data_IF_885559785507
#
_entry.id   IF_885559785507
#
_cell.length_a   1.000
_cell.length_b   1.000
_cell.length_c   1.000
_cell.angle_alpha   90.00
_cell.angle_beta   90.00
_cell.angle_gamma   90.00
#
_symmetry.space_group_name_H-M   'P 1'
#
loop_
_entity.id
_entity.type
_entity.pdbx_description
1 polymer ?
#
# COMPACT_ATOMS: atom_id res chain seq x y z
N UNK A 1 -23.55 3.60 12.92
CA UNK A 1 -24.32 3.07 11.96
C UNK A 1 -22.70 2.65 11.17
N UNK A 2 -22.20 1.62 10.84
CA UNK A 2 -20.96 0.71 10.40
C UNK A 2 -21.31 1.01 9.04
N UNK A 3 -20.91 2.34 8.33
CA UNK A 3 -21.19 2.25 6.78
C UNK A 3 -20.33 1.37 6.28
N UNK A 4 -20.26 1.84 5.07
CA UNK A 4 -19.55 0.30 4.40
C UNK A 4 -18.14 0.64 4.33
N UNK A 5 -17.93 0.83 5.18
CA UNK A 5 -16.05 0.92 5.51
C UNK A 5 -15.06 -0.08 4.53
N UNK A 6 -14.38 0.41 3.89
CA UNK A 6 -13.90 -0.22 2.83
C UNK A 6 -14.21 -0.72 2.08
N UNK A 7 -15.40 -0.65 1.30
CA UNK A 7 -15.68 -0.63 -0.06
C UNK A 7 -15.54 0.71 -1.15
N UNK A 8 -15.35 -0.24 -1.88
CA UNK A 8 -13.84 0.23 -3.13
C UNK A 8 -14.97 1.02 -3.70
N UNK A 9 -14.80 1.99 -4.20
CA UNK A 9 -15.55 2.91 -5.06
C UNK A 9 -15.08 3.36 -6.69
N UNK A 10 -13.98 3.22 -6.53
CA UNK A 10 -13.12 3.11 -8.41
C UNK A 10 -12.04 2.13 -8.30
N UNK A 11 -11.28 1.41 -9.17
CA UNK A 11 -10.37 1.29 -9.57
C UNK A 11 -9.61 1.59 -10.66
N UNK A 12 -8.62 2.20 -11.21
CA UNK A 12 -7.72 2.78 -12.30
C UNK A 12 -6.53 1.92 -12.47
N UNK A 13 -6.53 1.67 -13.44
CA UNK A 13 -5.04 1.11 -13.99
C UNK A 13 -4.25 2.61 -14.21
N UNK A 14 -3.06 3.09 -13.55
CA UNK A 14 -2.12 3.68 -13.69
C UNK A 14 -1.40 3.54 -15.02
N UNK A 15 -0.25 2.68 -14.69
CA UNK A 15 0.89 1.95 -15.30
C UNK A 15 0.99 0.62 -15.39
N UNK A 16 1.67 0.03 -16.54
CA UNK A 16 2.16 -1.07 -16.20
C UNK A 16 3.55 -1.84 -16.75
N UNK A 17 4.33 -2.39 -16.48
CA UNK A 17 5.98 -2.35 -16.34
C UNK A 17 5.95 -3.89 -16.61
N UNK A 18 6.53 -4.24 -17.91
CA UNK A 18 6.87 -5.38 -18.05
C UNK A 18 8.61 -6.20 -17.32
N UNK A 19 8.75 -7.24 -17.01
CA UNK A 19 9.59 -7.81 -16.12
C UNK A 19 10.97 -6.97 -16.25
N UNK A 20 11.54 -6.60 -17.95
CA UNK A 20 12.36 -6.46 -18.36
C UNK A 20 12.74 -4.49 -17.73
N UNK A 21 11.55 -4.12 -18.09
CA UNK A 21 11.70 -2.28 -17.56
C UNK A 21 11.68 -2.30 -16.30
N UNK A 22 11.15 -3.19 -15.79
CA UNK A 22 11.16 -3.48 -13.98
C UNK A 22 12.96 -3.53 -13.78
N UNK A 23 13.87 -5.02 -14.06
CA UNK A 23 14.84 -5.25 -13.63
C UNK A 23 15.52 -3.95 -14.32
N UNK A 24 15.43 -2.82 -15.26
CA UNK A 24 16.40 -2.00 -15.66
C UNK A 24 15.72 -0.89 -14.56
N UNK A 25 14.34 -0.52 -13.99
CA UNK A 25 14.64 0.87 -13.49
C UNK A 25 15.36 0.03 -12.10
N UNK A 26 15.28 -0.78 -12.02
CA UNK A 26 15.79 -1.29 -9.52
C UNK A 26 17.25 -1.48 -10.33
N UNK A 27 17.85 -2.07 -11.42
CA UNK A 27 19.23 -2.74 -11.56
C UNK A 27 20.15 -1.08 -10.73
N UNK A 28 20.19 -0.38 -10.98
CA UNK A 28 21.00 0.93 -10.26
C UNK A 28 20.57 0.94 -8.59
N UNK A 29 19.37 -0.12 -8.16
CA UNK A 29 19.15 0.85 -6.58
C UNK A 29 19.12 -0.54 -6.17
N UNK A 30 18.12 -2.18 -6.62
CA UNK A 30 18.51 -2.92 -5.80
C UNK A 30 19.64 -3.85 -6.17
N UNK A 31 20.76 -4.10 -5.54
CA UNK A 31 22.26 -5.07 -5.91
C UNK A 31 21.44 -6.46 -6.15
N UNK A 32 22.19 -7.28 -7.34
CA UNK A 32 21.71 -8.20 -7.51
C UNK A 32 20.20 -8.73 -7.83
N UNK A 33 18.97 -7.68 -7.72
CA UNK A 33 17.86 -7.58 -8.00
C UNK A 33 17.31 -8.36 -9.41
N UNK A 34 16.83 -9.07 -9.56
CA UNK A 34 16.39 -9.75 -10.83
C UNK A 34 14.66 -9.58 -10.84
N UNK A 35 13.80 -8.90 -11.59
CA UNK A 35 12.77 -9.11 -11.48
C UNK A 35 12.09 -10.21 -12.09
N UNK A 36 10.65 -11.29 -11.73
CA UNK A 36 10.27 -12.65 -11.75
C UNK A 36 8.93 -12.17 -12.57
N UNK A 37 8.46 -11.21 -12.30
CA UNK A 37 7.10 -10.56 -12.96
C UNK A 37 7.52 -9.18 -13.51
N UNK A 38 6.26 -8.98 -14.29
CA UNK A 38 5.90 -7.37 -14.74
C UNK A 38 5.07 -6.68 -13.66
N UNK A 39 5.07 -5.66 -13.32
CA UNK A 39 4.17 -5.19 -12.51
C UNK A 39 2.79 -4.04 -12.98
N UNK A 40 2.01 -4.07 -12.61
CA UNK A 40 0.64 -3.33 -13.30
C UNK A 40 0.18 -2.62 -11.41
N UNK A 41 0.04 -1.75 -11.37
CA UNK A 41 -0.24 -0.53 -10.61
C UNK A 41 -1.85 0.25 -10.79
N UNK A 42 -2.45 -0.15 -9.95
CA UNK A 42 -3.79 0.51 -9.71
C UNK A 42 -4.09 1.89 -8.81
N UNK A 43 -5.21 2.25 -9.37
CA UNK A 43 -5.27 3.60 -7.91
C UNK A 43 -6.64 2.96 -7.54
N UNK A 44 -6.89 2.61 -6.00
CA UNK A 44 -7.95 2.40 -5.54
C UNK A 44 -8.48 3.75 -5.07
N UNK A 45 -10.18 4.16 -4.53
CA UNK A 45 -10.69 5.10 -4.06
C UNK A 45 -11.70 4.30 -3.22
N UNK A 46 -11.53 4.61 -1.82
CA UNK A 46 -12.49 3.63 -1.14
C UNK A 46 -13.41 4.58 -0.01
N UNK A 47 -14.18 3.79 0.75
CA UNK A 47 -14.75 4.42 1.77
C UNK A 47 -14.34 3.82 3.09
N UNK A 48 -14.06 5.30 4.07
CA UNK A 48 -13.53 5.09 5.38
C UNK A 48 -14.25 5.99 6.25
N UNK A 49 -13.56 6.22 7.49
CA UNK A 49 -14.05 7.32 8.31
C UNK A 49 -12.76 8.10 8.65
N UNK A 50 -13.72 9.23 8.92
CA UNK A 50 -12.86 10.45 9.44
C UNK A 50 -12.08 10.16 10.84
N UNK A 51 -11.26 10.69 11.83
CA UNK A 51 -10.91 10.55 13.40
C UNK A 51 -11.90 10.95 14.26
N UNK A 52 -12.85 11.63 13.48
CA UNK A 52 -14.76 11.62 14.32
C UNK A 52 -15.18 10.62 14.06
N UNK A 53 -15.21 9.41 12.96
CA UNK A 53 -16.05 8.75 12.62
C UNK A 53 -16.99 8.64 11.62
N UNK A 54 -16.98 10.23 11.12
CA UNK A 54 -17.55 10.69 10.10
C UNK A 54 -17.12 10.18 8.93
N UNK A 55 -18.20 9.80 8.04
CA UNK A 55 -18.12 8.83 6.42
C UNK A 55 -16.76 9.86 5.80
N UNK A 56 -15.95 9.18 5.20
CA UNK A 56 -15.08 9.83 4.02
C UNK A 56 -14.47 9.10 2.85
N UNK A 57 -13.60 9.89 2.20
CA UNK A 57 -12.54 8.87 1.38
C UNK A 57 -11.61 8.86 1.72
N UNK A 58 -10.75 7.79 1.22
CA UNK A 58 -8.90 7.48 0.94
C UNK A 58 -8.87 6.90 -0.27
N UNK A 59 -7.41 6.89 -0.61
CA UNK A 59 -6.93 6.29 -2.08
C UNK A 59 -5.96 5.30 -1.49
N UNK A 60 -5.39 4.65 -3.03
CA UNK A 60 -3.94 3.84 -2.55
C UNK A 60 -3.32 3.41 -3.62
N UNK A 61 -3.05 2.58 -3.69
CA UNK A 61 -2.43 2.05 -4.96
C UNK A 61 -2.20 0.26 -4.57
N UNK A 62 -2.69 -0.37 -5.70
CA UNK A 62 -2.77 -2.20 -5.67
C UNK A 62 -1.97 -2.19 -6.58
N UNK A 63 -0.34 -3.11 -6.12
CA UNK A 63 0.51 -3.25 -7.50
C UNK A 63 0.09 -4.60 -7.69
N UNK A 64 -0.17 -5.36 -8.83
CA UNK A 64 -0.03 -6.92 -9.06
C UNK A 64 0.79 -7.41 -10.01
N UNK A 65 1.45 -8.65 -9.50
CA UNK A 65 2.25 -9.07 -10.23
C UNK A 65 1.77 -9.66 -12.08
N UNK A 66 2.41 -9.64 -12.88
CA UNK A 66 2.00 -9.50 -14.17
C UNK A 66 1.86 -11.54 -14.19
N UNK A 67 0.47 -11.43 -14.51
CA UNK A 67 0.77 -13.63 -14.96
C UNK A 67 1.12 -14.19 -13.90
N UNK A 68 0.96 -14.59 -12.40
CA UNK A 68 1.87 -15.14 -11.43
C UNK A 68 0.77 -16.22 -12.10
N UNK A 69 1.57 -17.92 -11.50
CA UNK A 69 0.97 -18.96 -11.59
C UNK A 69 0.20 -19.68 -10.68
N UNK A 70 0.58 -18.74 -9.32
CA UNK A 70 0.21 -18.99 -7.79
C UNK A 70 -0.69 -17.86 -7.22
N UNK A 71 -1.35 -18.59 -5.98
CA UNK A 71 -2.37 -17.38 -5.37
C UNK A 71 -1.26 -16.74 -4.53
N UNK A 72 -1.80 -15.42 -4.77
CA UNK A 72 -0.89 -14.07 -4.07
C UNK A 72 -0.74 -13.90 -2.86
N UNK A 73 0.29 -14.12 -1.84
CA UNK A 73 0.04 -13.67 -0.78
C UNK A 73 0.33 -11.90 -0.87
N UNK A 74 0.04 -11.53 0.17
CA UNK A 74 -0.53 -10.04 0.20
C UNK A 74 0.49 -9.22 1.03
N UNK A 75 1.34 -8.36 0.92
CA UNK A 75 2.11 -7.24 1.35
C UNK A 75 1.16 -5.92 1.30
N UNK A 76 1.14 -4.86 2.51
CA UNK A 76 1.09 -3.98 3.13
C UNK A 76 1.62 -3.22 3.58
N UNK A 77 2.42 -2.49 2.67
CA UNK A 77 3.30 -1.35 2.90
C UNK A 77 2.90 -0.22 2.71
N UNK A 78 3.31 0.46 4.20
CA UNK A 78 2.97 1.84 5.19
C UNK A 78 4.14 2.62 4.81
N UNK A 79 3.49 3.70 3.91
CA UNK A 79 4.64 4.82 3.67
C UNK A 79 4.99 5.80 5.14
N UNK A 80 6.68 6.09 4.84
CA UNK A 80 6.91 7.07 5.73
C UNK A 80 6.53 8.51 5.37
N UNK A 81 6.72 9.89 6.01
CA UNK A 81 6.36 10.71 6.21
C UNK A 81 6.14 11.79 4.83
N UNK A 82 5.06 12.24 4.41
CA UNK A 82 4.71 13.16 3.51
C UNK A 82 3.96 13.94 3.82
N UNK A 83 4.31 15.26 3.11
CA UNK A 83 3.77 16.45 3.99
C UNK A 83 2.83 16.86 2.53
N UNK A 84 3.13 16.81 0.91
CA UNK A 84 2.35 16.86 0.12
C UNK A 84 1.45 16.23 -0.58
N UNK A 85 -0.20 16.87 -0.67
CA UNK A 85 -1.01 15.86 -0.91
C UNK A 85 -0.57 14.63 -2.54
N UNK A 86 -0.01 15.34 -3.22
CA UNK A 86 0.33 15.00 -4.24
C UNK A 86 1.78 13.92 -4.40
N UNK A 87 2.55 14.03 -3.48
CA UNK A 87 3.47 13.30 -3.34
C UNK A 87 2.85 11.36 -2.67
N UNK A 88 1.70 11.28 -2.87
CA UNK A 88 0.72 9.67 -2.75
C UNK A 88 1.27 8.99 -3.56
N UNK A 89 1.12 7.84 -3.28
CA UNK A 89 1.32 6.53 -4.27
C UNK A 89 0.26 6.79 -5.22
N UNK A 90 -1.13 6.89 -4.49
CA UNK A 90 -2.13 6.58 -5.76
C UNK A 90 -2.13 7.97 -6.95
N UNK A 91 -1.23 9.21 -7.15
CA UNK A 91 -0.86 10.20 -7.60
C UNK A 91 -0.05 9.48 -8.54
N UNK A 92 1.44 9.75 -7.80
CA UNK A 92 2.76 9.36 -8.35
C UNK A 92 3.01 8.00 -9.03
N UNK A 93 1.99 6.78 -8.94
CA UNK A 93 2.04 5.55 -9.26
C UNK A 93 3.90 5.35 -9.12
N UNK A 94 4.37 4.45 -10.21
CA UNK A 94 5.49 4.36 -10.46
C UNK A 94 6.72 5.22 -10.18
N UNK A 95 6.42 6.34 -10.64
CA UNK A 95 7.57 7.75 -11.05
C UNK A 95 7.61 8.12 -8.87
N UNK A 96 6.57 7.69 -8.14
CA UNK A 96 6.38 8.30 -6.83
C UNK A 96 7.63 7.91 -5.88
N UNK A 97 7.88 8.55 -4.77
CA UNK A 97 9.51 7.64 -3.96
C UNK A 97 9.03 6.23 -3.12
N UNK A 98 7.63 5.67 -3.29
CA UNK A 98 7.69 4.04 -3.01
C UNK A 98 7.23 3.79 -4.12
N UNK A 99 7.24 4.13 -5.54
CA UNK A 99 7.03 3.15 -6.70
C UNK A 99 7.90 2.32 -6.87
N UNK A 100 9.22 2.52 -6.25
CA UNK A 100 10.80 1.26 -6.26
C UNK A 100 9.97 0.19 -5.90
N UNK A 101 8.92 0.77 -4.41
CA UNK A 101 8.97 -0.79 -3.44
C UNK A 101 7.90 -1.63 -4.10
N UNK A 102 6.73 -0.83 -4.27
CA UNK A 102 5.94 -1.49 -5.39
C UNK A 102 6.25 -1.87 -6.59
N UNK A 103 7.21 -1.60 -7.56
CA UNK A 103 7.59 -2.59 -8.45
C UNK A 103 8.81 -3.82 -7.89
N UNK A 104 9.62 -3.69 -6.90
CA UNK A 104 10.53 -4.45 -6.20
C UNK A 104 9.60 -5.83 -5.60
N UNK A 105 8.92 -5.71 -4.81
CA UNK A 105 7.79 -6.82 -3.91
C UNK A 105 6.72 -7.01 -5.17
N UNK A 106 6.23 -6.40 -5.50
CA UNK A 106 5.59 -7.27 -7.07
C UNK A 106 5.50 -7.73 -7.27
N UNK A 107 7.28 -7.35 -8.12
CA UNK A 107 7.63 -8.32 -9.34
C UNK A 107 8.48 -9.39 -8.74
N UNK A 108 8.36 -9.60 -7.41
CA UNK A 108 8.82 -10.34 -6.85
C UNK A 108 7.99 -11.22 -6.38
N UNK A 109 6.34 -11.59 -6.60
CA UNK A 109 5.38 -12.05 -6.29
C UNK A 109 4.18 -11.95 -5.50
N UNK A 110 4.41 -10.48 -4.97
CA UNK A 110 3.32 -10.21 -4.00
C UNK A 110 2.22 -9.45 -4.72
N UNK A 111 0.86 -9.14 -4.10
CA UNK A 111 0.55 -8.05 -4.36
C UNK A 111 0.51 -7.06 -3.07
N UNK A 112 0.83 -5.86 -3.81
CA UNK A 112 1.72 -4.98 -3.07
C UNK A 112 0.37 -3.75 -3.11
N UNK A 113 -0.02 -3.84 -1.61
CA UNK A 113 -1.17 -2.33 -1.14
C UNK A 113 -0.23 -1.48 -0.68
N UNK A 114 -0.60 -0.23 -1.04
CA UNK A 114 0.11 1.04 -0.26
C UNK A 114 -0.92 2.02 -0.08
N UNK A 115 -1.71 2.12 1.02
CA UNK A 115 -2.71 2.90 1.53
C UNK A 115 -2.08 4.36 0.86
N UNK A 116 -2.56 5.47 0.62
CA UNK A 116 -2.75 6.93 1.00
C UNK A 116 -3.06 7.55 2.16
N UNK A 117 -2.55 8.00 3.43
CA UNK A 117 -3.45 8.02 4.44
C UNK A 117 -4.46 9.45 4.34
N UNK A 118 -4.99 9.47 5.19
CA UNK A 118 -5.89 10.95 5.63
C UNK A 118 -4.97 12.01 5.01
N UNK A 119 -6.06 13.19 4.17
CA UNK A 119 -4.71 14.48 4.23
C UNK A 119 -4.04 14.05 2.99
N UNK A 120 -3.86 12.86 2.36
CA UNK A 120 -3.09 12.61 0.84
C UNK A 120 -3.64 11.96 0.05
N UNK A 121 -3.33 11.97 -1.82
CA UNK A 121 -3.98 11.18 -2.41
C UNK A 121 -5.75 11.90 -2.45
N UNK A 122 -6.30 11.29 -2.81
CA UNK A 122 -7.67 11.76 -2.75
C UNK A 122 -8.74 12.30 -2.00
N UNK A 123 -7.95 11.93 -0.16
CA UNK A 123 -8.26 12.95 0.93
C UNK A 123 -7.82 14.38 1.15
N UNK A 124 -8.59 15.25 1.58
CA UNK A 124 -8.88 16.69 1.77
C UNK A 124 -8.90 17.05 3.39
N UNK A 125 -8.49 16.43 4.13
CA UNK A 125 -8.52 16.30 5.47
C UNK A 125 -7.08 16.56 5.82
N UNK A 126 -6.60 17.26 6.89
CA UNK A 126 -5.93 17.64 7.60
C UNK A 126 -5.23 15.91 7.75
N UNK A 127 -3.60 15.50 7.60
CA UNK A 127 -2.91 14.22 8.06
C UNK A 127 -2.74 14.12 9.29
N UNK A 128 -3.66 13.06 9.77
CA UNK A 128 -3.47 12.37 11.22
C UNK A 128 -2.44 12.11 11.31
N UNK A 129 -1.04 12.52 11.59
CA UNK A 129 0.18 12.40 11.69
C UNK A 129 0.69 12.16 12.50
N UNK A 130 1.11 10.97 13.33
CA UNK A 130 1.44 9.98 14.43
C UNK A 130 -0.15 9.92 14.89
N UNK A 131 -0.97 9.88 14.97
CA UNK A 131 -2.44 8.95 15.29
C UNK A 131 -2.33 7.98 14.86
N UNK A 132 -2.40 6.93 15.73
CA UNK A 132 -2.86 5.59 15.69
C UNK A 132 -3.92 5.07 15.21
N UNK A 133 -5.10 5.57 15.92
CA UNK A 133 -6.73 5.01 15.48
C UNK A 133 -6.91 5.07 14.07
N UNK A 134 -6.77 6.32 13.36
CA UNK A 134 -7.22 6.48 12.23
C UNK A 134 -6.19 5.94 11.01
N UNK A 135 -5.04 6.05 11.48
CA UNK A 135 -3.94 5.61 10.58
C UNK A 135 -4.11 4.17 9.81
N UNK A 136 -4.08 3.25 11.13
CA UNK A 136 -5.27 1.56 11.16
C UNK A 136 -6.02 1.47 10.93
N UNK A 137 -7.15 2.66 11.08
CA UNK A 137 -8.49 2.24 10.11
C UNK A 137 -8.45 2.45 8.48
N UNK A 138 -7.59 4.02 7.99
CA UNK A 138 -7.23 3.61 6.27
C UNK A 138 -6.90 2.41 5.88
N UNK A 139 -5.64 2.17 6.58
CA UNK A 139 -4.93 0.76 6.39
C UNK A 139 -6.17 -0.52 6.25
N UNK A 140 -6.31 -1.03 7.07
CA UNK A 140 -7.60 -1.87 7.33
C UNK A 140 -8.76 -1.88 5.97
N UNK A 141 -9.26 -0.74 5.84
CA UNK A 141 -10.12 -0.02 4.97
C UNK A 141 -9.71 -0.44 3.55
N UNK A 142 -8.29 -0.19 2.90
CA UNK A 142 -7.58 -0.58 2.04
C UNK A 142 -7.77 -1.88 1.76
N UNK A 143 -7.28 -2.42 2.97
CA UNK A 143 -6.95 -4.01 2.78
C UNK A 143 -8.86 -4.47 2.20
N UNK A 144 -9.73 -4.08 2.79
CA UNK A 144 -11.28 -4.69 2.67
C UNK A 144 -11.13 -4.11 1.08
N UNK A 145 -10.65 -2.92 0.72
CA UNK A 145 -11.21 -2.41 -0.81
C UNK A 145 -10.22 -3.16 -1.94
N UNK A 146 -9.10 -3.84 -1.50
CA UNK A 146 -8.49 -4.91 -1.80
C UNK A 146 -8.65 -5.96 -2.25
N UNK A 147 -9.53 -6.75 -0.97
CA UNK A 147 -10.00 -7.69 -1.61
C UNK A 147 -10.91 -7.80 -2.88
N UNK A 148 -11.86 -6.51 -2.52
CA UNK A 148 -13.17 -6.63 -3.55
C UNK A 148 -12.29 -6.17 -4.76
N UNK A 149 -11.18 -5.63 -4.81
CA UNK A 149 -10.69 -5.21 -6.26
C UNK A 149 -10.14 -7.00 -6.52
N UNK A 150 -9.60 -7.71 -5.92
CA UNK A 150 -9.10 -8.91 -6.17
C UNK A 150 -9.93 -9.74 -7.10
N UNK A 151 -11.75 -9.88 -6.19
CA UNK A 151 -12.94 -10.60 -6.69
C UNK A 151 -13.01 -10.10 -7.85
N UNK A 152 -12.74 -8.66 -8.58
CA UNK A 152 -13.48 -8.04 -9.89
C UNK A 152 -12.39 -8.48 -10.57
N UNK A 153 -11.12 -8.01 -10.69
CA UNK A 153 -10.11 -9.00 -11.20
C UNK A 153 -9.55 -10.01 -11.24
N UNK A 154 -10.97 -10.83 -10.59
CA UNK A 154 -10.12 -12.36 -10.75
C UNK A 154 -8.98 -12.91 -10.18
N UNK A 155 -8.51 -12.25 -9.22
CA UNK A 155 -7.16 -12.54 -8.35
C UNK A 155 -7.24 -13.61 -7.51
N UNK A 156 -6.89 -14.32 -7.24
CA UNK A 156 -6.47 -15.35 -5.87
C UNK A 156 -5.65 -14.83 -5.03
N UNK A 157 -6.07 -14.55 -3.50
CA UNK A 157 -5.09 -14.63 -2.60
C UNK A 157 -4.89 -16.03 -1.99
N UNK A 158 -3.64 -15.99 -1.54
CA UNK A 158 -3.15 -17.01 -0.77
C UNK A 158 -3.40 -16.85 0.96
N UNK A 159 -4.35 -15.81 1.53
CA UNK A 159 -4.08 -15.87 2.77
C UNK A 159 -3.43 -14.91 3.57
N UNK A 160 -2.09 -15.07 3.57
CA UNK A 160 -1.04 -14.71 3.85
C UNK A 160 -1.13 -12.60 3.57
N UNK A 161 -1.05 -12.51 4.74
CA UNK A 161 -0.92 -10.60 4.83
C UNK A 161 0.08 -10.46 5.46
N UNK A 162 1.20 -10.07 4.79
CA UNK A 162 2.54 -9.34 5.79
C UNK A 162 1.94 -7.78 5.61
N UNK A 163 2.53 -7.11 6.66
CA UNK A 163 2.70 -6.15 6.97
C UNK A 163 4.51 -5.30 7.19
N UNK A 164 4.60 -3.89 6.42
CA UNK A 164 6.05 -3.17 6.52
C UNK A 164 5.61 -2.24 6.33
N UNK A 165 6.74 -0.83 6.70
CA UNK A 165 6.94 0.20 6.88
C UNK A 165 7.72 0.75 7.47
N UNK A 166 8.40 2.04 7.36
CA UNK A 166 9.68 2.54 7.97
C UNK A 166 9.38 4.18 8.09
N UNK A 167 9.50 4.24 9.31
CA UNK A 167 9.78 5.66 10.04
C UNK A 167 7.91 6.27 10.32
N UNK A 168 7.46 6.96 9.96
CA UNK A 168 5.98 7.00 10.15
C UNK A 168 5.42 5.83 10.07
N UNK A 169 5.73 5.16 8.63
CA UNK A 169 5.14 3.93 8.14
C UNK A 169 5.52 2.67 8.74
N UNK A 170 6.32 2.64 9.86
CA UNK A 170 6.85 1.40 10.89
C UNK A 170 5.75 2.00 12.35
N UNK A 171 5.54 3.10 12.31
CA UNK A 171 4.59 3.68 13.30
C UNK A 171 2.84 2.85 12.55
N UNK A 172 2.56 3.41 11.64
CA UNK A 172 1.66 3.13 11.38
C UNK A 172 0.96 1.48 10.97
N UNK A 173 1.68 1.20 10.43
CA UNK A 173 1.79 -0.38 10.43
C UNK A 173 1.86 -1.26 11.75
N UNK A 174 2.34 -0.65 13.24
CA UNK A 174 2.42 -1.43 14.24
C UNK A 174 0.72 -0.55 14.51
N UNK A 175 0.17 0.51 14.34
CA UNK A 175 -1.24 0.70 14.74
C UNK A 175 -2.07 0.04 14.05
N UNK A 176 -2.01 -0.70 12.85
CA UNK A 176 -2.97 -1.58 12.14
C UNK A 176 -2.75 -3.11 12.90
N UNK A 177 -1.35 -3.70 13.26
CA UNK A 177 -1.35 -4.65 13.53
C UNK A 177 -2.26 -4.87 14.79
N UNK A 178 -1.69 -3.50 15.71
CA UNK A 178 -2.41 -3.80 16.81
C UNK A 178 -4.27 -3.87 16.55
N UNK A 179 -4.46 -3.18 15.73
CA UNK A 179 -5.85 -2.70 15.75
C UNK A 179 -6.79 -4.10 15.10
N UNK A 180 -5.67 -4.91 14.11
CA UNK A 180 -6.20 -5.92 13.50
C UNK A 180 -5.95 -7.85 14.49
N UNK A 181 -5.29 -7.58 15.58
CA UNK A 181 -5.57 -8.60 16.11
C UNK A 181 -6.25 -8.44 17.31
N UNK A 182 -6.57 -6.82 18.18
CA UNK A 182 -7.61 -6.96 18.81
C UNK A 182 -8.61 -6.63 18.86
N UNK A 183 -8.93 -5.93 17.11
CA UNK A 183 -10.25 -5.72 17.06
C UNK A 183 -11.15 -6.57 15.21
N UNK A 184 -10.48 -7.41 15.05
CA UNK A 184 -10.66 -7.59 13.89
C UNK A 184 -9.91 -8.96 13.47
N UNK A 185 -9.66 -10.12 14.48
CA UNK A 185 -9.03 -11.28 14.31
C UNK A 185 -9.57 -12.03 13.78
N UNK A 186 -11.04 -11.83 13.65
CA UNK A 186 -11.94 -12.98 12.31
C UNK A 186 -11.74 -12.91 11.10
N UNK A 187 -11.58 -10.85 10.75
CA UNK A 187 -11.64 -10.55 9.34
C UNK A 187 -9.85 -10.63 8.59
N UNK A 188 -8.75 -10.54 9.64
CA UNK A 188 -7.42 -10.78 8.87
C UNK A 188 -7.12 -11.77 10.09
N UNK A 189 -5.79 -12.22 9.14
CA UNK A 189 -4.87 -13.17 9.98
C UNK A 189 -3.35 -12.26 9.39
N UNK A 190 -2.68 -11.82 10.19
CA UNK A 190 -1.24 -11.24 10.07
C UNK A 190 -0.10 -12.18 9.61
N UNK A 191 0.49 -12.92 9.11
CA UNK A 191 1.52 -13.59 8.99
C UNK A 191 2.56 -13.44 9.39
N UNK A 192 2.88 -12.24 8.73
CA UNK A 192 4.34 -11.45 9.84
C UNK A 192 4.10 -10.31 9.72
N UNK A 193 4.96 -9.45 10.22
CA UNK A 193 4.85 -8.13 10.27
C UNK A 193 6.70 -7.92 10.32
N UNK A 194 6.64 -6.44 9.66
CA UNK A 194 8.49 -5.97 9.95
C UNK A 194 8.56 -4.52 9.79
N UNK A 195 7.88 -3.99 11.17
CA UNK A 195 8.42 -2.65 11.15
C UNK A 195 9.44 -1.65 11.50
N UNK A 196 9.70 -1.06 10.61
CA UNK A 196 11.07 -0.20 10.36
C UNK A 196 11.00 1.43 11.54
N UNK A 197 11.84 1.33 12.49
CA UNK A 197 12.24 2.71 12.55
C UNK A 197 10.96 3.55 13.13
N UNK A 198 9.89 2.95 13.88
CA UNK A 198 8.83 4.01 14.26
C UNK A 198 8.52 4.82 15.50
N UNK A 199 8.35 5.73 16.01
CA UNK A 199 7.94 5.90 17.16
C UNK A 199 7.17 5.54 17.86
N UNK A 200 7.34 4.38 18.46
CA UNK A 200 6.10 3.88 19.33
C UNK A 200 6.03 4.02 20.85
N UNK A 201 6.92 5.19 21.12
CA UNK A 201 6.48 6.01 22.63
C UNK A 201 6.54 6.86 22.33
N UNK A 202 5.29 7.64 21.92
CA UNK A 202 5.30 9.28 21.86
C UNK A 202 5.09 10.42 23.21
N UNK A 203 4.46 9.68 24.23
CA UNK A 203 4.29 10.43 25.68
C UNK A 203 5.85 9.85 26.28
N UNK A 204 6.80 9.24 26.03
CA UNK A 204 7.78 9.10 26.84
C UNK A 204 9.26 9.71 25.81
N UNK A 205 10.01 8.66 25.39
CA UNK A 205 11.09 8.43 24.47
C UNK A 205 10.86 9.85 23.58
N UNK A 206 9.69 9.98 22.51
CA UNK A 206 9.74 11.39 21.31
C UNK A 206 9.42 12.34 22.43
N UNK A 207 8.42 12.64 23.61
CA UNK A 207 8.71 13.58 24.12
C UNK A 207 9.99 13.97 25.15
N UNK A 208 11.07 13.39 25.25
CA UNK A 208 12.20 13.59 26.13
C UNK A 208 13.46 14.52 24.48
N UNK A 209 13.06 13.96 23.72
CA UNK A 209 13.86 14.28 22.95
C UNK A 209 13.10 15.66 22.02
N UNK A 210 11.75 15.66 22.00
CA UNK A 210 11.20 17.14 21.84
C UNK A 210 11.64 17.96 22.93
N UNK A 211 11.62 17.52 24.34
CA UNK A 211 12.52 18.58 25.90
C UNK A 211 13.74 18.37 25.59
N UNK A 212 14.98 18.02 24.60
CA UNK A 212 15.93 17.94 24.89
C UNK A 212 16.84 19.24 24.51
N UNK A 213 16.66 20.18 23.53
CA UNK A 213 17.09 21.45 23.24
C UNK A 213 18.44 21.61 22.59
N UNK A 214 18.05 20.22 22.09
CA UNK A 214 19.05 19.95 20.72
C UNK A 214 18.78 20.29 19.47
N UNK A 215 19.19 20.12 18.56
CA UNK A 215 19.10 20.91 17.06
C UNK A 215 18.79 19.48 16.40
N UNK A 216 17.99 19.45 15.78
CA UNK A 216 17.17 18.31 15.26
C UNK A 216 17.06 18.58 13.70
N UNK A 217 17.53 17.40 12.88
CA UNK A 217 17.94 17.26 11.09
C UNK A 217 16.55 17.95 10.81
N UNK A 218 15.05 17.26 11.25
CA UNK A 218 13.93 17.75 10.12
C UNK A 218 12.77 18.34 11.53
N UNK A 219 13.06 19.60 11.72
CA UNK A 219 12.59 20.33 12.56
C UNK A 219 10.82 20.65 12.47
N UNK A 220 10.62 20.24 11.32
CA UNK A 220 9.24 20.18 10.68
C UNK A 220 8.41 19.38 11.27
N UNK A 221 8.72 18.16 11.95
CA UNK A 221 7.72 16.99 12.63
C UNK A 221 7.39 17.73 13.74
N UNK A 222 7.59 18.73 14.48
CA UNK A 222 7.24 18.97 15.65
C UNK A 222 5.92 20.02 15.06
N UNK A 223 6.09 20.98 14.62
CA UNK A 223 4.67 21.71 14.18
C UNK A 223 3.73 20.60 13.23
N UNK A 224 4.24 19.55 12.56
CA UNK A 224 3.13 18.68 11.92
C UNK A 224 2.43 17.68 12.82
N UNK A 225 3.10 17.69 14.00
CA UNK A 225 2.93 16.22 14.95
C UNK A 225 1.70 17.62 15.51
N UNK A 226 2.01 18.74 16.31
CA UNK A 226 1.46 19.76 17.04
C UNK A 226 -0.13 20.36 16.41
N UNK A 227 -0.23 20.19 15.02
CA UNK A 227 -1.17 21.01 14.21
C UNK A 227 -2.10 19.94 14.05
N UNK A 228 -1.88 18.47 13.72
CA UNK A 228 -2.36 16.68 13.39
C UNK A 228 -2.82 16.86 15.39
N UNK A 229 -2.31 17.22 16.40
CA UNK A 229 -3.04 16.75 17.51
C UNK A 229 -4.03 18.04 17.35
N UNK A 230 -3.54 19.33 17.54
CA UNK A 230 -4.25 20.14 17.71
C UNK A 230 -5.89 19.81 16.75
N UNK A 231 -5.68 19.58 15.42
CA UNK A 231 -6.75 19.60 15.03
C UNK A 231 -8.13 18.58 15.11
N UNK A 232 -7.58 17.45 15.55
CA UNK A 232 -8.36 16.17 16.31
C UNK A 232 -8.63 16.25 17.60
N UNK A 233 -7.66 17.12 18.45
CA UNK A 233 -8.01 16.53 20.16
C UNK A 233 -8.45 18.14 20.50
N UNK A 234 -8.48 19.23 19.43
CA UNK A 234 -8.61 20.67 19.61
C UNK A 234 -8.17 21.13 21.10
N UNK A 235 -6.60 21.11 21.04
CA UNK A 235 -5.88 21.53 22.21
C UNK A 235 -5.88 22.59 22.40
N UNK A 236 -6.27 23.58 21.78
CA UNK A 236 -6.02 24.87 21.62
C UNK A 236 -6.86 25.54 20.53
N UNK A 237 -7.10 26.83 21.29
CA UNK A 237 -8.18 27.90 20.07
C UNK A 237 -7.52 28.44 19.17
N UNK A 238 -6.29 28.63 19.26
CA UNK A 238 -5.66 29.37 18.23
C UNK A 238 -3.90 28.76 17.87
N UNK A 239 -3.47 29.07 16.69
CA UNK A 239 -1.94 28.74 16.82
C UNK A 239 -1.33 29.52 17.69
N UNK A 240 -1.53 30.87 18.17
CA UNK A 240 -0.79 31.82 19.41
C UNK A 240 -0.96 31.43 20.32
N UNK A 241 -2.39 30.24 20.67
CA UNK A 241 -1.68 29.85 22.25
C UNK A 241 -0.68 28.91 22.48
N UNK A 242 -0.20 28.39 21.60
CA UNK A 242 1.08 27.52 21.50
C UNK A 242 2.57 27.90 20.83
N UNK A 243 2.06 28.45 20.23
CA UNK A 243 3.32 29.03 19.25
C UNK A 243 3.75 30.56 19.43
N UNK A 244 4.59 30.68 19.17
CA UNK A 244 5.10 32.63 19.40
C UNK A 244 4.79 33.26 18.25
N UNK A 245 4.12 34.18 18.32
CA UNK A 245 3.31 35.27 16.82
C UNK A 245 3.96 34.74 15.51
N UNK A 246 5.13 35.39 15.46
CA UNK A 246 5.77 34.81 13.97
C UNK A 246 5.54 33.56 13.49
N UNK A 247 5.82 32.59 14.28
CA UNK A 247 5.74 30.88 13.88
C UNK A 247 3.84 30.56 13.76
N UNK A 248 3.36 31.28 15.02
CA UNK A 248 0.98 31.06 14.19
C UNK A 248 1.00 31.73 13.17
N UNK A 249 2.21 32.72 13.15
CA UNK A 249 1.71 32.91 11.71
C UNK A 249 1.95 32.36 10.12
N UNK A 250 3.51 32.55 11.01
CA UNK A 250 4.36 31.44 9.45
C UNK A 250 3.88 30.56 8.83
N UNK A 251 3.71 29.43 10.23
CA UNK A 251 3.46 27.69 9.86
C UNK A 251 2.35 27.47 9.33
N UNK A 252 1.50 27.72 10.09
CA UNK A 252 0.12 26.72 9.59
C UNK A 252 -0.64 27.33 8.25
N UNK A 253 -0.21 28.21 7.22
CA UNK A 253 -0.01 27.93 5.49
C UNK A 253 1.16 27.61 4.54
N UNK A 254 1.82 27.02 5.67
CA UNK A 254 2.55 26.14 4.83
C UNK A 254 2.66 24.30 4.56
N UNK A 255 1.60 23.97 5.84
CA UNK A 255 0.37 22.63 5.89
C UNK A 255 -0.42 22.34 5.16
N UNK A 256 -0.55 23.32 3.96
CA UNK A 256 -1.94 23.16 2.90
C UNK A 256 -1.86 22.02 2.11
N UNK A 257 -0.77 20.86 2.72
CA UNK A 257 -0.46 19.83 1.68
C UNK A 257 -0.44 20.16 -0.01
N UNK A 258 0.35 21.11 0.10
CA UNK A 258 1.16 21.91 -1.18
C UNK A 258 2.85 22.20 -1.04
N UNK A 259 3.12 22.33 0.20
CA UNK A 259 4.35 23.21 0.01
C UNK A 259 5.37 21.45 0.57
N UNK A 260 6.42 22.04 0.04
CA UNK A 260 7.35 20.39 0.58
C UNK A 260 7.84 20.58 1.91
N UNK A 261 8.27 19.37 2.60
CA UNK A 261 9.10 19.12 4.05
C UNK A 261 10.06 19.62 4.01
N UNK A 262 11.12 19.86 2.73
CA UNK A 262 12.35 21.17 2.29
C UNK A 262 12.25 22.25 2.87
N UNK A 263 10.77 22.76 2.18
CA UNK A 263 10.22 24.27 2.61
C UNK A 263 9.55 24.90 3.95
N UNK A 264 8.80 24.02 4.59
CA UNK A 264 8.87 23.71 5.91
C UNK A 264 9.91 23.86 6.65
N UNK A 265 10.94 23.23 6.50
CA UNK A 265 12.34 22.72 7.46
C UNK A 265 13.16 23.89 7.43
N UNK A 266 12.98 25.17 6.01
CA UNK A 266 13.60 26.17 5.74
C UNK A 266 12.78 27.59 6.65
N UNK A 267 11.49 27.22 7.10
CA UNK A 267 10.93 28.42 8.08
C UNK A 267 11.33 27.85 9.30
N UNK A 268 12.09 27.07 9.68
CA UNK A 268 11.96 26.30 11.15
C UNK A 268 13.10 26.89 11.72
N UNK A 269 13.56 26.70 13.34
CA UNK A 269 14.74 27.34 13.94
C UNK A 269 15.36 25.34 14.07
N UNK A 270 16.69 25.55 14.18
CA UNK A 270 17.80 24.35 14.82
C UNK A 270 16.93 23.54 15.48
N UNK A 271 16.61 23.91 17.01
CA UNK A 271 16.09 23.58 17.64
C UNK A 271 14.51 23.75 17.87
N UNK A 272 13.21 22.69 17.64
CA UNK A 272 12.17 22.65 16.90
C UNK A 272 11.88 23.15 18.27
N UNK A 273 11.47 22.87 19.29
CA UNK A 273 10.90 23.74 20.62
C UNK A 273 11.12 25.21 20.75
N UNK A 274 11.66 25.61 19.98
CA UNK A 274 11.92 27.08 19.65
C UNK A 274 10.78 28.30 19.17
N UNK A 275 9.99 27.33 18.64
CA UNK A 275 8.48 27.85 17.80
C UNK A 275 7.77 28.08 19.08
N UNK A 276 7.48 27.58 19.87
CA UNK A 276 6.64 27.50 21.00
C UNK A 276 6.83 28.39 22.30
N UNK A 277 5.48 29.07 22.50
CA UNK A 277 5.57 29.86 23.96
C UNK A 277 6.15 29.20 25.14
N UNK A 278 7.13 30.26 25.67
CA UNK A 278 8.13 29.86 26.85
C UNK A 278 6.94 29.12 28.06
N UNK A 279 6.02 29.36 28.40
CA UNK A 279 5.16 29.48 29.40
C UNK A 279 4.41 27.56 28.86
N UNK A 280 3.99 27.57 27.95
CA UNK A 280 3.52 26.32 27.19
C UNK A 280 4.47 25.31 27.30
N UNK A 281 5.96 25.26 26.74
CA UNK A 281 7.34 24.44 27.12
C UNK A 281 7.18 24.36 28.80
N UNK A 282 7.20 25.35 29.57
CA UNK A 282 7.11 24.64 31.35
C UNK A 282 6.29 23.79 31.43
N UNK A 283 4.67 24.17 31.03
CA UNK A 283 3.81 23.37 31.21
C UNK A 283 3.57 22.21 30.74
N UNK A 284 4.14 22.17 29.68
CA UNK A 284 4.32 20.54 29.22
C UNK A 284 5.38 19.97 29.46
N UNK A 285 6.54 20.52 29.77
CA UNK A 285 7.74 19.69 30.64
C UNK A 285 7.12 19.32 32.20
N UNK A 286 6.52 19.28 32.87
CA UNK A 286 6.13 19.57 34.45
C UNK A 286 4.99 19.28 34.85
N UNK A 287 4.48 19.21 33.89
CA UNK A 287 3.06 18.50 33.95
C UNK A 287 2.35 17.34 33.55
N UNK A 288 2.45 16.26 33.65
CA UNK A 288 2.07 14.51 33.22
C UNK A 288 0.42 14.46 32.37
N UNK A 289 -0.67 15.66 33.14
CA UNK A 289 -1.52 15.46 32.76
C UNK A 289 -1.62 16.80 31.83
N UNK A 290 -0.95 17.33 31.34
CA UNK A 290 -1.20 18.22 30.28
C UNK A 290 -1.65 17.85 28.88
N UNK A 291 -2.97 18.44 28.56
CA UNK A 291 -3.73 18.02 27.40
C UNK A 291 -3.08 17.24 26.32
N UNK A 292 -1.60 18.03 25.91
CA UNK A 292 -1.27 17.26 24.75
C UNK A 292 -0.33 15.74 25.19
N UNK A 293 0.00 15.71 26.73
CA UNK A 293 0.63 14.83 26.79
C UNK A 293 -0.17 13.64 26.93
N UNK A 294 -1.50 13.75 27.34
CA UNK A 294 -2.58 13.04 27.58
C UNK A 294 -3.01 12.48 26.03
N UNK A 295 -2.76 13.21 24.83
CA UNK A 295 -2.97 12.89 23.75
C UNK A 295 -2.00 12.06 22.53
N UNK A 296 -0.65 12.35 23.20
CA UNK A 296 0.56 11.97 22.81
C UNK A 296 -0.03 9.97 23.47
N UNK A 297 -0.13 9.96 24.73
CA UNK A 297 0.00 8.86 25.16
C UNK A 297 -1.13 8.10 24.76
N UNK A 298 -2.22 8.58 24.08
CA UNK A 298 -3.16 7.95 23.89
C UNK A 298 -2.78 7.09 22.33
N UNK A 299 -2.06 7.61 21.68
CA UNK A 299 -0.87 7.19 20.21
C UNK A 299 0.15 6.85 20.54
N UNK A 300 0.84 5.91 22.11
CA UNK A 300 1.83 5.38 22.30
C UNK A 300 1.03 3.64 21.94
N UNK A 301 2.33 3.08 21.17
CA UNK A 301 2.07 1.55 20.49
C UNK A 301 3.15 0.56 21.13
N UNK A 302 3.48 0.61 22.24
CA UNK A 302 5.27 -0.02 22.74
C UNK A 302 3.82 -0.73 23.98
N UNK A 303 2.69 -0.80 24.36
CA UNK A 303 2.35 -1.10 25.53
C UNK A 303 1.18 -2.30 25.32
N UNK A 304 1.17 -3.46 24.42
CA UNK A 304 0.36 -4.60 24.44
C UNK A 304 1.26 -6.06 23.86
N UNK A 305 0.42 -6.84 23.71
CA UNK A 305 1.32 -8.32 23.04
C UNK A 305 0.93 -8.83 21.87
N UNK A 306 1.79 -8.48 20.87
CA UNK A 306 2.01 -9.31 19.49
C UNK A 306 1.60 -10.60 19.27
N UNK A 307 0.54 -11.33 18.91
CA UNK A 307 0.47 -12.35 18.64
C UNK A 307 0.77 -13.11 17.31
N UNK A 308 1.22 -12.64 16.54
CA UNK A 308 1.70 -12.80 15.01
C UNK A 308 3.33 -12.85 14.92
N UNK A 309 4.04 -13.21 14.16
CA UNK A 309 5.93 -12.84 14.16
C UNK A 309 5.69 -11.65 13.83
N UNK A 310 6.57 -10.83 14.70
CA UNK A 310 7.38 -9.41 14.37
C UNK A 310 8.54 -9.76 14.62
N UNK A 311 9.25 -8.82 13.68
CA UNK A 311 10.65 -8.10 14.05
C UNK A 311 10.77 -6.99 13.44
N UNK A 312 11.37 -6.05 14.56
CA UNK A 312 11.25 -4.44 14.63
C UNK A 312 12.92 -4.40 13.78
N UNK A 313 12.60 -3.82 13.21
CA UNK A 313 14.39 -3.03 12.16
C UNK A 313 14.52 -1.29 13.29
N UNK A 314 15.89 -1.69 13.49
CA UNK A 314 16.37 -0.44 13.98
C UNK A 314 17.61 0.29 13.72
N UNK A 315 18.13 1.46 13.35
CA UNK A 315 19.79 1.76 13.19
C UNK A 315 20.01 2.28 14.73
N UNK A 316 21.01 1.87 15.70
CA UNK A 316 21.94 2.32 16.29
C UNK A 316 21.91 4.01 16.48
N UNK A 317 22.35 4.07 14.67
CA UNK A 317 22.81 5.61 14.50
C UNK A 317 21.64 6.36 14.11
N UNK A 318 20.38 6.16 14.49
CA UNK A 318 19.26 6.91 13.78
C UNK A 318 19.26 8.11 14.55
N UNK A 319 19.28 9.18 13.71
CA UNK A 319 19.31 10.36 14.08
C UNK A 319 17.80 11.58 14.15
N UNK A 320 16.95 10.76 13.94
CA UNK A 320 15.40 11.62 13.82
C UNK A 320 14.33 10.68 14.53
N UNK A 321 14.49 9.10 14.57
CA UNK A 321 14.15 8.40 15.60
C UNK A 321 14.61 7.81 17.06
N UNK A 322 14.88 7.60 18.09
CA UNK A 322 15.44 7.42 18.85
C UNK A 322 15.41 5.78 18.94
N UNK A 323 16.49 4.66 19.12
CA UNK A 323 15.86 3.47 18.29
C UNK A 323 15.76 2.90 20.02
N UNK A 324 15.58 4.01 21.10
CA UNK A 324 14.75 3.04 22.30
C UNK A 324 13.59 3.34 22.28
N UNK A 325 12.75 3.62 21.32
CA UNK A 325 11.01 2.95 21.00
C UNK A 325 11.35 2.00 20.84
N UNK A 326 12.09 1.37 19.61
CA UNK A 326 12.07 0.03 19.50
C UNK A 326 12.26 -1.13 20.88
N UNK A 327 14.06 -0.97 21.66
CA UNK A 327 13.57 -1.44 22.30
C UNK A 327 12.77 -1.29 23.77
N UNK A 328 11.75 -0.17 23.94
CA UNK A 328 10.79 0.03 24.79
C UNK A 328 9.80 -0.74 24.05
N UNK A 329 9.57 -0.81 22.81
CA UNK A 329 8.28 -2.04 21.82
C UNK A 329 8.60 -3.19 22.58
N UNK A 330 9.78 -3.34 21.87
CA UNK A 330 10.23 -4.83 22.69
C UNK A 330 10.20 -5.64 23.52
N UNK A 331 11.09 -4.73 24.60
CA UNK A 331 10.87 -4.99 25.91
C UNK A 331 9.81 -5.05 26.33
N UNK A 332 8.74 -4.46 26.68
CA UNK A 332 7.42 -4.84 27.08
C UNK A 332 6.37 -5.79 26.37
N UNK A 333 6.69 -5.44 25.09
CA UNK A 333 5.84 -6.70 24.67
C UNK A 333 6.50 -8.03 24.88
N UNK A 334 7.90 -8.35 25.36
CA UNK A 334 7.82 -9.48 25.96
C UNK A 334 7.53 -9.98 27.41
N UNK A 335 7.12 -8.52 28.23
CA UNK A 335 6.77 -8.69 29.82
C UNK A 335 5.31 -8.69 29.37
N UNK A 336 4.61 -8.69 28.12
CA UNK A 336 3.13 -8.33 28.03
C UNK A 336 2.84 -9.97 27.23
N UNK A 337 4.02 -10.51 27.40
CA UNK A 337 4.25 -12.46 27.01
C UNK A 337 3.94 -12.99 25.83
N UNK A 338 4.22 -11.74 24.65
CA UNK A 338 4.65 -11.86 23.65
C UNK A 338 5.74 -13.11 23.01
N UNK A 339 5.52 -14.16 22.40
CA UNK A 339 6.66 -15.09 21.74
C UNK A 339 7.03 -14.96 20.98
N UNK A 340 6.76 -14.18 19.44
CA UNK A 340 7.14 -14.13 18.47
C UNK A 340 7.82 -13.20 17.94
N UNK A 341 8.53 -12.48 18.98
CA UNK A 341 8.97 -11.46 18.45
C UNK A 341 10.37 -10.80 18.49
N UNK A 342 10.93 -10.42 17.66
CA UNK A 342 12.12 -9.86 17.35
C UNK A 342 12.48 -8.58 17.13
N UNK A 343 13.58 -8.03 18.10
CA UNK A 343 14.42 -7.10 17.12
C UNK A 343 15.64 -7.39 17.06
N UNK A 344 15.61 -6.30 15.44
CA UNK A 344 16.89 -6.73 14.63
C UNK A 344 17.74 -5.27 15.01
N UNK A 345 19.14 -4.59 15.44
CA UNK A 345 19.90 -3.74 15.55
C UNK A 345 20.90 -3.76 14.78
N UNK A 346 21.01 -2.25 13.80
CA UNK A 346 22.25 -2.29 13.26
C UNK A 346 23.16 -0.76 13.56
N UNK A 347 23.96 -0.57 13.58
CA UNK A 347 25.04 0.40 13.09
C UNK A 347 24.94 0.51 11.55
N UNK A 348 24.07 1.44 10.99
CA UNK A 348 23.73 1.15 9.86
C UNK A 348 23.65 2.57 8.92
N UNK A 349 23.62 3.44 9.47
CA UNK A 349 23.97 4.80 9.67
C UNK A 349 22.52 5.88 9.90
N UNK A 350 22.42 7.00 9.68
CA UNK A 350 21.29 7.96 10.39
C UNK A 350 20.19 7.49 9.67
N UNK A 351 19.01 7.87 10.35
CA UNK A 351 17.43 7.53 9.80
C UNK A 351 17.25 7.59 8.19
N UNK A 352 18.10 8.26 7.44
CA UNK A 352 17.87 8.53 6.18
C UNK A 352 18.62 7.33 5.29
N UNK A 353 20.04 7.50 6.01
CA UNK A 353 20.73 6.06 5.38
C UNK A 353 20.40 4.46 5.51
N UNK A 354 20.01 4.62 6.60
CA UNK A 354 19.62 3.16 7.38
C UNK A 354 18.01 2.40 6.43
N UNK A 355 17.23 3.88 6.08
CA UNK A 355 15.46 3.11 5.58
C UNK A 355 15.79 2.07 4.70
N UNK A 356 16.65 1.92 3.53
CA UNK A 356 16.58 1.23 2.57
C UNK A 356 17.25 -0.05 3.01
N UNK A 357 18.49 -0.44 3.93
CA UNK A 357 18.79 -1.39 4.14
C UNK A 357 18.00 -2.00 5.03
N UNK A 358 17.18 -1.60 6.14
CA UNK A 358 16.52 -2.01 7.09
C UNK A 358 15.37 -2.73 6.13
N UNK A 359 14.52 -1.75 5.35
CA UNK A 359 13.74 -2.01 4.34
C UNK A 359 13.80 -3.92 3.87
N UNK A 360 15.09 -3.92 2.98
CA UNK A 360 15.70 -4.46 2.30
C UNK A 360 15.38 -6.48 3.63
N UNK A 361 16.35 -5.89 4.64
CA UNK A 361 16.48 -6.92 5.67
C UNK A 361 14.79 -7.31 5.69
N UNK A 362 13.97 -5.91 6.76
CA UNK A 362 12.57 -6.72 6.39
C UNK A 362 11.90 -7.73 5.44
N UNK A 363 12.10 -7.21 3.98
CA UNK A 363 11.86 -7.48 3.16
C UNK A 363 11.94 -9.04 2.75
N UNK A 364 12.88 -9.46 3.35
CA UNK A 364 14.16 -10.61 3.15
C UNK A 364 13.36 -11.61 4.14
N UNK A 365 13.11 -11.34 5.32
CA UNK A 365 12.65 -11.89 6.08
C UNK A 365 11.23 -12.23 6.01
N UNK A 366 10.44 -11.23 5.56
CA UNK A 366 9.13 -11.48 4.86
C UNK A 366 9.42 -12.87 3.95
N UNK A 367 9.86 -12.65 2.98
CA UNK A 367 10.25 -13.64 1.74
C UNK A 367 10.51 -14.81 2.37
N UNK A 368 11.65 -14.95 3.55
CA UNK A 368 11.54 -16.25 4.13
C UNK A 368 10.07 -17.37 4.85
N UNK A 369 9.24 -16.24 4.93
CA UNK A 369 7.72 -16.80 5.47
C UNK A 369 6.27 -17.24 4.13
N UNK A 370 7.02 -16.46 3.21
CA UNK A 370 6.10 -16.41 2.26
C UNK A 370 6.01 -17.40 1.50
N UNK A 371 4.54 -18.16 1.49
CA UNK A 371 4.41 -19.22 0.45
C UNK A 371 4.03 -18.93 -0.76
N UNK A 372 4.49 -19.16 -1.88
CA UNK A 372 4.01 -18.84 -3.37
C UNK A 372 4.48 -20.30 -3.79
N UNK A 373 3.80 -21.14 -3.53
CA UNK A 373 3.60 -22.68 -3.96
C UNK A 373 1.88 -23.00 -3.98
N UNK A 374 1.36 -22.14 -3.60
CA UNK A 374 -0.56 -22.78 -3.88
C UNK A 374 -0.58 -22.21 -5.37
N UNK A 375 -0.94 -23.57 -5.89
CA UNK A 375 -1.13 -23.44 -7.36
C UNK A 375 -2.85 -22.56 -7.13
N UNK A 376 -2.98 -21.79 -8.38
CA UNK A 376 -4.50 -21.28 -9.03
C UNK A 376 -5.25 -21.90 -8.56
N UNK A 377 -6.62 -22.30 -7.95
CA UNK A 377 -7.34 -23.14 -8.25
C UNK A 377 -7.86 -22.99 -9.58
N UNK A 378 -8.48 -24.11 -10.27
CA UNK A 378 -9.08 -24.41 -11.29
C UNK A 378 -10.49 -24.18 -11.98
N UNK A 379 -10.95 -23.68 -10.63
CA UNK A 379 -12.39 -23.09 -10.43
C UNK A 379 -12.25 -21.70 -10.70
N UNK A 380 -11.61 -20.90 -10.54
CA UNK A 380 -11.98 -19.66 -10.98
C UNK A 380 -11.06 -18.98 -11.93
N UNK A 381 -11.32 -19.45 -13.29
CA UNK A 381 -11.84 -18.41 -14.10
C UNK A 381 -12.83 -18.34 -14.25
N UNK A 382 -13.13 -17.03 -13.41
CA UNK A 382 -14.63 -16.02 -13.67
C UNK A 382 -13.64 -15.59 -14.69
N UNK A 383 -13.68 -15.58 -15.67
CA UNK A 383 -13.69 -15.01 -17.14
C UNK A 383 -14.56 -13.40 -16.73
N UNK A 384 -13.69 -12.29 -16.95
CA UNK A 384 -14.25 -10.58 -16.52
C UNK A 384 -15.25 -10.70 -17.15
N UNK A 385 -16.76 -9.87 -16.57
CA UNK A 385 -18.07 -10.13 -17.02
C UNK A 385 -18.41 -9.61 -18.31
N UNK A 386 -17.32 -9.04 -18.87
CA UNK A 386 -17.26 -8.08 -20.42
C UNK A 386 -16.77 -8.69 -21.60
N UNK A 387 -16.01 -9.78 -21.64
CA UNK A 387 -15.84 -9.60 -22.57
C UNK A 387 -15.58 -11.76 -22.82
N UNK A 388 -16.08 -12.11 -24.34
CA UNK A 388 -15.67 -12.91 -24.89
C UNK A 388 -14.10 -13.56 -25.39
N UNK A 389 -13.47 -13.83 -24.27
CA UNK A 389 -11.69 -14.02 -24.81
C UNK A 389 -11.80 -15.03 -26.22
N UNK A 390 -11.54 -14.86 -27.30
CA UNK A 390 -10.99 -14.94 -28.18
C UNK A 390 -9.19 -14.93 -28.70
N UNK A 391 -8.78 -16.17 -28.60
CA UNK A 391 -7.25 -16.47 -28.56
C UNK A 391 -6.49 -17.53 -29.15
N UNK A 392 -5.42 -17.56 -30.36
CA UNK A 392 -5.10 -17.99 -31.11
C UNK A 392 -3.48 -18.58 -30.26
N UNK A 393 -3.35 -20.27 -30.22
CA UNK A 393 -1.98 -20.56 -29.55
C UNK A 393 -1.69 -21.86 -30.43
N UNK A 394 -0.50 -22.02 -30.79
CA UNK A 394 0.26 -21.21 -31.18
C UNK A 394 0.12 -19.77 -31.93
N UNK A 395 0.94 -18.73 -31.84
CA UNK A 395 1.39 -17.62 -33.16
C UNK A 395 2.23 -17.00 -32.33
N UNK A 396 3.27 -16.90 -33.46
CA UNK A 396 2.80 -17.55 -35.15
C UNK A 396 3.08 -19.17 -35.09
N UNK A 397 2.31 -19.96 -36.14
CA UNK A 397 2.38 -21.20 -36.14
C UNK A 397 3.38 -22.11 -37.42
N UNK A 398 3.40 -22.97 -36.90
CA UNK A 398 3.75 -23.79 -38.23
C UNK A 398 2.95 -25.14 -38.64
N UNK A 399 1.80 -24.94 -39.83
CA UNK A 399 0.87 -25.33 -40.19
C UNK A 399 -0.49 -25.72 -39.44
N UNK A 400 -0.33 -25.20 -37.99
CA UNK A 400 -1.68 -26.05 -37.63
C UNK A 400 -1.41 -25.14 -35.99
N UNK A 401 -2.56 -24.92 -35.67
CA UNK A 401 -2.96 -24.01 -34.46
C UNK A 401 -3.95 -24.11 -33.38
N UNK A 402 -4.39 -23.39 -32.64
CA UNK A 402 -5.76 -23.68 -31.72
C UNK A 402 -6.52 -22.76 -31.76
N UNK A 403 -7.92 -22.77 -32.30
CA UNK A 403 -8.33 -21.44 -31.62
C UNK A 403 -9.85 -21.59 -30.31
N UNK A 404 -8.93 -20.82 -29.09
CA UNK A 404 -10.07 -20.71 -28.16
C UNK A 404 -10.92 -19.92 -27.53
N UNK A 405 -12.08 -19.99 -27.60
CA UNK A 405 -13.18 -18.81 -27.10
C UNK A 405 -14.26 -19.63 -26.13
N UNK A 406 -14.41 -18.17 -25.31
CA UNK A 406 -15.40 -18.80 -24.23
C UNK A 406 -17.09 -18.19 -24.19
N UNK A 407 -18.04 -19.03 -23.92
CA UNK A 407 -19.22 -18.22 -23.79
C UNK A 407 -19.67 -18.10 -22.72
N UNK A 408 -20.60 -16.66 -22.08
CA UNK A 408 -20.88 -16.66 -20.88
C UNK A 408 -22.55 -17.60 -20.89
N UNK A 409 -22.93 -17.46 -21.92
CA UNK A 409 -24.04 -18.32 -21.70
C UNK A 409 -24.56 -18.86 -23.20
N UNK A 410 -25.92 -20.00 -23.62
CA UNK A 410 -25.86 -20.67 -24.73
C UNK A 410 -26.16 -19.18 -25.68
N UNK A 411 -25.49 -19.09 -26.90
CA UNK A 411 -25.38 -18.18 -28.00
C UNK A 411 -25.50 -18.97 -29.41
N UNK A 412 -25.86 -18.06 -30.27
CA UNK A 412 -25.24 -19.10 -31.49
C UNK A 412 -24.09 -18.64 -32.09
N UNK A 413 -23.26 -18.86 -32.67
CA UNK A 413 -21.76 -18.74 -32.68
C UNK A 413 -21.24 -19.35 -34.22
N UNK A 414 -20.30 -18.09 -34.87
CA UNK A 414 -19.81 -18.36 -35.96
C UNK A 414 -18.48 -18.29 -35.96
N UNK A 415 -17.50 -19.21 -36.35
CA UNK A 415 -16.27 -18.92 -36.06
C UNK A 415 -15.79 -19.20 -37.53
N UNK A 416 -14.39 -18.13 -37.82
CA UNK A 416 -14.30 -18.34 -39.31
C UNK A 416 -13.11 -17.47 -39.73
N UNK A 417 -12.26 -18.21 -40.40
CA UNK A 417 -10.99 -17.48 -40.73
C UNK A 417 -10.76 -16.90 -42.17
N UNK A 418 -10.69 -15.85 -42.25
CA UNK A 418 -10.33 -14.71 -43.30
C UNK A 418 -8.92 -14.42 -43.88
N UNK A 419 -8.50 -14.23 -45.05
CA UNK A 419 -7.16 -13.96 -45.54
C UNK A 419 -7.26 -12.15 -45.13
N UNK A 420 -6.21 -11.47 -45.79
CA UNK A 420 -5.92 -10.28 -44.98
C UNK A 420 -7.15 -9.40 -46.07
N UNK A 421 -7.81 -9.77 -47.32
CA UNK A 421 -8.26 -8.91 -47.84
C UNK A 421 -10.17 -9.43 -47.87
N UNK A 422 -10.31 -10.12 -46.93
CA UNK A 422 -11.30 -9.74 -45.98
C UNK A 422 -12.54 -11.38 -46.85
N UNK A 423 -11.71 -12.28 -47.59
CA UNK A 423 -12.62 -13.41 -48.02
C UNK A 423 -12.30 -14.59 -47.10
N UNK A 424 -13.28 -15.08 -46.90
CA UNK A 424 -13.53 -16.34 -45.96
C UNK A 424 -12.87 -17.49 -46.33
N UNK A 425 -11.87 -17.83 -45.60
CA UNK A 425 -11.22 -19.26 -46.17
C UNK A 425 -11.58 -20.40 -45.62
N UNK A 426 -11.89 -20.29 -44.32
CA UNK A 426 -12.78 -21.29 -43.63
C UNK A 426 -13.76 -21.31 -42.35
N UNK A 427 -14.71 -21.91 -42.25
CA UNK A 427 -15.78 -21.73 -41.08
C UNK A 427 -15.45 -23.14 -40.39
N UNK A 428 -14.93 -22.66 -39.02
CA UNK A 428 -14.29 -23.69 -38.11
C UNK A 428 -15.82 -24.04 -37.46
N UNK A 429 -16.63 -23.33 -36.94
CA UNK A 429 -17.70 -23.58 -36.14
C UNK A 429 -18.75 -23.18 -36.92
N UNK A 430 -20.15 -23.51 -36.34
CA UNK A 430 -21.34 -22.27 -36.74
C UNK A 430 -22.90 -23.32 -35.87
N UNK A 431 -23.51 -22.92 -35.19
CA UNK A 431 -24.41 -23.15 -34.64
C UNK A 431 -24.78 -22.72 -33.29
N UNK A 432 -25.69 -23.04 -32.98
CA UNK A 432 -25.59 -23.09 -30.96
C UNK A 432 -24.92 -24.07 -30.23
N UNK A 433 -24.17 -23.16 -29.27
CA UNK A 433 -23.16 -23.36 -27.83
C UNK A 433 -23.60 -23.03 -26.78
N UNK A 434 -23.51 -23.96 -26.02
CA UNK A 434 -24.04 -23.69 -24.50
C UNK A 434 -23.31 -22.80 -23.95
N UNK A 435 -22.83 -22.01 -23.02
CA UNK A 435 -22.15 -21.27 -21.92
C UNK A 435 -20.94 -22.19 -21.51
N UNK A 436 -19.68 -21.94 -22.08
CA UNK A 436 -18.76 -22.83 -21.62
C UNK A 436 -16.85 -22.46 -22.67
N UNK A 437 -16.17 -23.27 -22.12
CA UNK A 437 -14.63 -22.89 -22.96
C UNK A 437 -15.31 -24.04 -24.01
N UNK A 438 -14.61 -23.46 -25.52
CA UNK A 438 -14.39 -23.79 -26.69
C UNK A 438 -12.97 -24.03 -27.48
N UNK A 439 -12.49 -25.15 -27.65
CA UNK A 439 -11.46 -25.34 -28.19
C UNK A 439 -11.66 -25.96 -29.67
N UNK A 440 -10.81 -25.30 -30.69
CA UNK A 440 -11.12 -25.79 -32.51
C UNK A 440 -9.39 -26.06 -33.06
N UNK A 441 -9.16 -27.15 -33.34
CA UNK A 441 -7.45 -26.81 -34.05
C UNK A 441 -8.28 -26.22 -35.62
N UNK A 442 -7.43 -25.79 -36.01
CA UNK A 442 -6.99 -25.21 -37.60
C UNK A 442 -5.99 -25.62 -38.00
N UNK A 443 -5.94 -26.66 -39.01
CA UNK A 443 -5.14 -26.68 -40.07
C UNK A 443 -4.54 -26.12 -41.31
N UNK A 444 -3.71 -24.93 -41.31
CA UNK A 444 -3.16 -24.64 -42.17
C UNK A 444 -2.18 -24.73 -43.37
N UNK A 445 -2.29 -26.06 -43.45
CA UNK A 445 -1.25 -26.41 -44.21
C UNK A 445 -1.71 -26.76 -46.11
N UNK A 446 -2.73 -25.99 -46.04
CA UNK A 446 -3.10 -25.89 -47.34
C UNK A 446 -3.49 -24.44 -48.00
N UNK A 447 -2.82 -23.93 -46.90
CA UNK A 447 -3.21 -22.04 -47.17
C UNK A 447 -1.44 -21.59 -47.31
N UNK A 448 -1.72 -20.78 -47.81
CA UNK A 448 -0.46 -19.96 -48.16
C UNK A 448 0.49 -19.31 -46.88
N UNK A 449 1.71 -19.66 -46.73
CA UNK A 449 2.28 -18.70 -45.01
C UNK A 449 1.78 -17.09 -45.46
N UNK A 450 0.98 -16.54 -44.25
CA UNK A 450 1.08 -15.52 -44.47
C UNK A 450 -0.13 -15.20 -42.97
N UNK A 451 -0.42 -13.73 -42.96
CA UNK A 451 -1.17 -13.21 -41.76
C UNK A 451 -2.91 -13.98 -42.13
N UNK A 452 -3.56 -14.19 -41.00
CA UNK A 452 -5.02 -14.54 -40.97
C UNK A 452 -6.17 -13.78 -40.22
N UNK A 453 -6.84 -13.65 -40.27
CA UNK A 453 -8.26 -12.75 -39.56
C UNK A 453 -8.89 -13.55 -39.20
N UNK A 454 -9.03 -13.84 -38.01
CA UNK A 454 -10.03 -15.25 -37.28
C UNK A 454 -11.30 -14.29 -36.82
N UNK A 455 -12.27 -14.17 -37.03
CA UNK A 455 -13.78 -14.36 -36.47
C UNK A 455 -14.77 -14.40 -35.85
N UNK A 456 -14.58 -14.40 -34.78
CA UNK A 456 -15.63 -15.12 -33.44
C UNK A 456 -17.20 -13.98 -33.87
N UNK A 457 -18.00 -14.02 -34.38
CA UNK A 457 -19.42 -13.60 -34.46
C UNK A 457 -20.60 -14.35 -33.38
N UNK A 458 -21.10 -13.88 -32.90
CA UNK A 458 -21.91 -14.25 -31.41
C UNK A 458 -22.96 -13.48 -31.60
N UNK A 459 -24.48 -14.02 -31.66
CA UNK A 459 -25.48 -13.41 -31.78
C UNK A 459 -26.46 -14.13 -30.47
N UNK A 460 -27.03 -13.36 -29.80
CA UNK A 460 -28.25 -13.59 -28.50
C UNK A 460 -29.59 -13.78 -28.98
N UNK A 461 -30.10 -14.09 -28.22
CA UNK A 461 -31.42 -14.68 -28.38
C UNK A 461 -32.61 -13.87 -28.38
N UNK A 462 -31.84 -12.54 -27.62
CA UNK A 462 -33.00 -11.06 -27.77
C UNK A 462 -32.15 -10.79 -28.78
N UNK A 463 -33.45 -10.35 -29.99
CA UNK A 463 -33.38 -10.06 -31.00
C UNK A 463 -32.95 -8.20 -30.89
N UNK A 464 -32.64 -7.76 -31.65
CA UNK A 464 -31.89 -6.12 -32.08
C UNK A 464 -33.09 -5.14 -30.99
N UNK A 465 -32.80 -4.68 -30.57
CA UNK A 465 -33.39 -3.30 -30.46
C UNK A 465 -32.28 -2.28 -30.41
#
# INVERSE_FOLDING_TARGET
MTGDRGRLISSKLLEHKTAYQVDRELSGTILFFKATYGASIYKLVYETIDPDGKPTIASGTVTVPKKPDFALPILSFQSGTMVKRDEASSTTGFDGNYGIVAMWTSSSGYLTVIPDYLGLGESELFHPYQMAQPNATVIIDMLRATRTFCDQEGLETNGQLFLTGYSEGGYTMMAAHKMIEEEHPEEFTITASAPGAGAYDMSGVMVDLMLSGEEYPSPFYLPYTLFAFDEYYNLWESPSDFLKEEYATLLPPLFDGTHSSSEINAAMPAVPMEIMEPDVVDAFSKDENHPLREALRDNDLYDWAPQSPMRLFHSTGDDLVPVENSRLAYETFQENGATQVELFECDCGTHGEAAAILLFLGFAWIESLADKSQPLSLNHHTVPEKYNLLSVYPSPFNSSTKIIFTLKEGSEVTLTVHDLLGKEIETLAKGRFPGGRYEFPWNASLFASGLYIITLKRTNSQGMK
#
